data_IF_955105525412
#
_entry.id   IF_955105525412
#
_cell.length_a   1.000
_cell.length_b   1.000
_cell.length_c   1.000
_cell.angle_alpha   90.00
_cell.angle_beta   90.00
_cell.angle_gamma   90.00
#
_symmetry.space_group_name_H-M   'P 1'
#
loop_
_entity.id
_entity.type
_entity.pdbx_description
1 polymer ?
#
# COMPACT_ATOMS: atom_id res chain seq x y z
N UNK A 1 -8.89 4.27 12.19
CA UNK A 1 -8.23 3.39 11.34
C UNK A 1 -9.74 2.59 11.10
N UNK A 2 -10.06 2.70 9.48
CA UNK A 2 -11.13 1.82 9.22
C UNK A 2 -10.41 0.02 9.44
N UNK A 3 -11.41 -0.39 9.93
CA UNK A 3 -11.64 -1.91 11.17
C UNK A 3 -10.72 -3.05 9.61
N UNK A 4 -10.05 -2.58 8.79
CA UNK A 4 -9.42 -3.06 7.87
C UNK A 4 -8.18 -3.93 8.30
N UNK A 5 -7.06 -4.37 9.07
CA UNK A 5 -5.64 -4.01 10.13
C UNK A 5 -5.27 -4.75 8.86
N UNK A 6 -5.62 -5.39 7.71
CA UNK A 6 -4.80 -6.07 7.12
C UNK A 6 -4.49 -4.63 5.55
N UNK A 7 -5.48 -3.21 5.17
CA UNK A 7 -5.38 -2.99 4.34
C UNK A 7 -3.56 -2.10 4.47
N UNK A 8 -3.69 -1.33 3.21
CA UNK A 8 -2.18 -1.14 2.83
C UNK A 8 -1.85 0.60 3.87
N UNK A 9 -2.88 1.05 4.22
CA UNK A 9 -3.02 2.09 4.83
C UNK A 9 -2.55 1.64 6.40
N UNK A 10 -3.01 0.97 6.96
CA UNK A 10 -2.90 -0.17 8.52
C UNK A 10 -1.14 -0.56 8.06
N UNK A 11 -0.98 -1.30 7.21
CA UNK A 11 0.22 -1.40 7.16
C UNK A 11 1.56 -0.80 7.09
N UNK A 12 1.70 0.15 6.73
CA UNK A 12 2.44 1.37 6.48
C UNK A 12 2.94 2.05 7.92
N UNK A 13 1.40 1.98 9.30
CA UNK A 13 1.68 2.49 10.76
C UNK A 13 1.88 1.24 11.17
N UNK A 14 1.96 0.05 11.25
CA UNK A 14 2.73 -1.28 11.81
C UNK A 14 4.17 -1.51 11.40
N UNK A 15 4.26 -1.14 10.37
CA UNK A 15 5.79 -0.87 9.96
C UNK A 15 6.30 0.18 10.43
N UNK A 16 6.21 1.69 10.89
CA UNK A 16 6.65 2.49 11.55
C UNK A 16 6.80 1.92 13.20
N UNK A 17 5.47 1.38 13.43
CA UNK A 17 5.60 0.64 14.58
C UNK A 17 6.66 -0.16 14.84
N UNK A 18 6.79 -1.21 14.09
CA UNK A 18 7.86 -2.37 14.75
C UNK A 18 9.20 -1.65 14.15
N UNK A 19 10.12 -0.65 13.39
CA UNK A 19 10.85 0.28 13.49
C UNK A 19 11.22 0.81 14.67
N UNK A 20 10.18 1.21 15.11
CA UNK A 20 10.33 2.19 16.78
C UNK A 20 10.61 1.31 17.82
N UNK A 21 9.95 -0.17 17.86
CA UNK A 21 10.17 -1.21 18.59
C UNK A 21 11.57 -1.60 18.65
N UNK A 22 11.98 -1.92 17.45
CA UNK A 22 13.08 -2.39 17.29
C UNK A 22 14.87 -1.33 17.60
N UNK A 23 13.97 -0.20 17.67
CA UNK A 23 15.16 0.96 17.65
C UNK A 23 14.90 1.50 19.73
N UNK A 24 14.16 0.35 20.56
CA UNK A 24 13.89 0.72 22.06
C UNK A 24 13.36 1.90 22.62
N UNK A 25 12.53 2.97 20.93
CA UNK A 25 12.29 4.17 21.12
C UNK A 25 10.64 3.94 21.91
N UNK A 26 10.11 2.66 22.04
CA UNK A 26 8.47 2.81 22.28
C UNK A 26 7.72 3.76 23.80
N UNK A 27 8.91 4.05 24.27
CA UNK A 27 8.61 4.78 25.89
C UNK A 27 8.32 6.78 25.03
N UNK A 28 8.86 7.34 23.97
CA UNK A 28 8.71 8.43 23.39
C UNK A 28 7.46 8.49 22.42
N UNK A 29 6.31 7.31 22.48
CA UNK A 29 5.11 7.67 21.83
C UNK A 29 4.22 7.54 22.41
N UNK A 30 3.01 7.45 22.31
CA UNK A 30 2.04 7.18 22.90
C UNK A 30 0.79 6.77 21.79
N UNK A 31 0.28 5.64 21.67
CA UNK A 31 -0.41 5.07 20.36
C UNK A 31 -2.11 5.01 20.98
N UNK A 32 -2.36 6.21 19.86
CA UNK A 32 -4.35 6.50 20.13
C UNK A 32 -5.10 5.60 19.69
N UNK A 33 -5.70 4.60 20.48
CA UNK A 33 -6.68 3.03 19.73
C UNK A 33 -7.61 3.75 19.24
N UNK A 34 -7.90 2.94 18.27
CA UNK A 34 -9.94 2.62 18.08
C UNK A 34 -10.28 1.73 18.85
N UNK A 35 -11.10 1.57 19.30
CA UNK A 35 -11.74 0.66 20.57
C UNK A 35 -11.99 -0.63 19.50
N UNK A 36 -12.20 -1.02 18.42
CA UNK A 36 -12.61 -1.53 17.71
C UNK A 36 -11.31 -2.48 17.61
N UNK A 37 -10.33 -2.14 17.04
CA UNK A 37 -8.81 -2.92 16.74
C UNK A 37 -7.66 -2.32 18.50
N UNK A 38 -8.48 -2.32 19.21
CA UNK A 38 -7.64 -2.02 20.25
C UNK A 38 -7.08 -2.70 20.95
N UNK A 39 -7.96 -3.96 21.18
CA UNK A 39 -7.21 -5.51 22.14
C UNK A 39 -6.00 -5.92 20.92
N UNK A 40 -6.64 -6.15 19.59
CA UNK A 40 -5.47 -6.99 19.06
C UNK A 40 -4.12 -5.93 18.78
N UNK A 41 -3.94 -4.40 18.95
CA UNK A 41 -3.01 -4.02 18.27
C UNK A 41 -2.01 -3.65 20.18
N UNK A 42 -2.88 -3.84 21.03
CA UNK A 42 -2.41 -4.18 22.18
C UNK A 42 -1.74 -5.63 22.43
N UNK A 43 -1.97 -6.33 21.73
CA UNK A 43 -1.76 -7.74 22.03
C UNK A 43 0.07 -7.88 21.41
N UNK A 44 -0.26 -7.32 20.00
CA UNK A 44 0.96 -6.71 19.07
C UNK A 44 1.71 -6.25 19.61
N UNK A 45 1.86 -5.15 20.38
CA UNK A 45 2.74 -3.56 20.63
C UNK A 45 2.41 -3.59 22.26
N UNK A 46 2.45 -4.45 23.00
CA UNK A 46 2.37 -4.31 24.67
C UNK A 46 3.14 -2.95 25.12
N UNK A 47 4.73 -2.97 24.45
CA UNK A 47 5.82 -2.11 24.66
C UNK A 47 5.43 -0.64 24.87
N UNK A 48 4.00 -0.01 24.30
CA UNK A 48 3.75 0.97 24.09
C UNK A 48 2.62 1.56 25.09
N UNK A 49 2.54 2.67 25.68
CA UNK A 49 1.67 3.38 26.69
C UNK A 49 0.25 3.80 25.42
N UNK A 50 -0.91 3.58 25.72
CA UNK A 50 -2.22 3.69 24.90
C UNK A 50 -3.34 4.30 25.20
N UNK A 51 -4.03 5.57 24.50
CA UNK A 51 -5.23 5.73 24.73
C UNK A 51 -5.99 5.31 23.93
N UNK A 52 -7.52 5.08 24.17
CA UNK A 52 -8.05 4.79 23.17
C UNK A 52 -9.62 5.84 23.13
N UNK A 53 -9.74 5.55 21.73
CA UNK A 53 -10.53 6.34 21.32
C UNK A 53 -11.85 5.72 21.04
N UNK A 54 -13.43 6.21 21.11
CA UNK A 54 -14.31 6.18 20.65
C UNK A 54 -15.24 5.63 21.86
N UNK A 55 -16.74 4.43 21.64
CA UNK A 55 -17.65 4.48 22.41
C UNK A 55 -17.86 2.76 21.97
N UNK A 56 -17.91 2.05 22.92
CA UNK A 56 -18.86 0.90 22.10
C UNK A 56 -20.17 1.14 21.98
N UNK A 57 -21.28 1.73 22.84
CA UNK A 57 -22.62 2.50 22.23
C UNK A 57 -22.53 2.85 21.14
N UNK A 58 -21.40 2.88 20.52
CA UNK A 58 -22.12 3.87 19.03
C UNK A 58 -21.58 3.07 17.86
N UNK A 59 -21.10 1.96 18.03
CA UNK A 59 -20.73 0.72 17.42
C UNK A 59 -21.63 0.82 15.81
N UNK A 60 -22.97 0.61 16.94
CA UNK A 60 -23.85 0.06 15.51
C UNK A 60 -24.13 1.65 14.73
N UNK A 61 -23.81 2.76 14.69
CA UNK A 61 -24.17 4.04 13.83
C UNK A 61 -23.00 4.41 13.32
N UNK A 62 -22.94 4.17 11.82
CA UNK A 62 -21.65 4.62 11.15
C UNK A 62 -21.14 5.82 11.21
N UNK A 63 -22.45 6.81 10.82
CA UNK A 63 -22.05 8.09 10.83
C UNK A 63 -21.83 8.92 12.05
N UNK A 64 -22.75 8.59 12.82
CA UNK A 64 -22.49 8.80 14.47
C UNK A 64 -21.45 8.79 14.75
N UNK A 65 -20.74 7.75 15.39
CA UNK A 65 -19.74 6.82 15.01
C UNK A 65 -18.33 7.80 14.90
N UNK A 66 -18.41 7.88 12.96
CA UNK A 66 -16.95 8.48 13.06
C UNK A 66 -17.42 10.01 13.11
N UNK A 67 -18.78 11.33 13.45
CA UNK A 67 -18.33 12.25 13.84
C UNK A 67 -17.79 12.42 15.21
N UNK A 68 -18.03 11.09 16.15
CA UNK A 68 -17.88 11.05 17.40
C UNK A 68 -16.77 10.97 17.88
N UNK A 69 -16.01 9.82 16.67
CA UNK A 69 -14.15 9.21 17.12
C UNK A 69 -13.42 10.64 16.86
N UNK A 70 -14.05 11.18 15.75
CA UNK A 70 -13.07 12.61 15.10
C UNK A 70 -13.15 13.64 16.58
N UNK A 71 -14.17 13.77 17.19
CA UNK A 71 -14.12 14.67 18.00
C UNK A 71 -13.51 14.23 19.74
N UNK A 72 -13.90 13.12 19.98
CA UNK A 72 -12.79 12.67 20.40
C UNK A 72 -11.38 12.11 20.90
N UNK A 73 -10.83 11.80 19.26
CA UNK A 73 -9.29 11.68 18.99
C UNK A 73 -9.01 13.09 18.82
N UNK A 74 -9.70 14.56 18.96
CA UNK A 74 -9.20 15.74 19.06
C UNK A 74 -9.18 16.26 20.43
N UNK A 75 -10.71 16.18 21.13
CA UNK A 75 -10.35 15.92 22.90
C UNK A 75 -8.98 15.30 23.29
N UNK A 76 -8.83 13.86 23.26
CA UNK A 76 -7.74 13.23 23.92
C UNK A 76 -6.02 13.79 23.01
N UNK A 77 -5.95 13.59 22.04
CA UNK A 77 -4.97 14.60 21.55
C UNK A 77 -4.43 15.60 22.67
N UNK A 78 -5.45 16.62 22.74
CA UNK A 78 -5.38 18.06 22.97
C UNK A 78 -4.69 17.79 24.86
N UNK A 79 -5.42 16.29 25.09
CA UNK A 79 -5.35 16.22 26.99
C UNK A 79 -4.03 15.47 27.08
N UNK A 80 -3.86 15.21 26.31
CA UNK A 80 -2.69 14.26 26.36
C UNK A 80 -0.87 14.16 26.40
N UNK A 81 -0.99 15.75 26.37
CA UNK A 81 0.30 16.36 27.05
C UNK A 81 1.63 16.41 25.68
N UNK A 82 1.37 15.46 24.88
CA UNK A 82 1.91 15.39 23.65
C UNK A 82 2.46 16.71 22.89
N UNK A 83 4.12 16.88 22.18
CA UNK A 83 4.28 17.69 21.74
C UNK A 83 3.83 17.66 20.07
N UNK A 84 3.28 16.68 19.50
CA UNK A 84 3.16 16.27 17.78
C UNK A 84 1.85 15.27 18.22
N UNK A 85 1.44 15.28 17.41
CA UNK A 85 1.23 13.85 16.67
C UNK A 85 1.30 13.50 15.35
N UNK A 86 1.43 12.46 15.27
CA UNK A 86 1.63 11.78 14.06
C UNK A 86 0.54 11.16 13.00
N UNK A 87 0.16 11.58 12.62
CA UNK A 87 -1.39 10.77 11.69
C UNK A 87 -1.20 9.96 11.03
N UNK A 88 -0.74 7.90 10.85
CA UNK A 88 -0.31 7.68 9.62
C UNK A 88 -1.39 7.35 8.06
N UNK A 89 -2.79 8.13 8.80
CA UNK A 89 -3.47 8.44 7.77
C UNK A 89 -4.38 9.26 8.01
N UNK A 90 -4.02 10.83 7.47
CA UNK A 90 -5.20 11.39 7.20
C UNK A 90 -6.49 11.57 6.35
N UNK A 91 -7.68 11.58 7.44
CA UNK A 91 -8.67 11.05 7.30
C UNK A 91 -10.08 11.55 7.79
N UNK A 92 -11.47 10.82 7.54
CA UNK A 92 -12.51 11.85 8.03
C UNK A 92 -12.10 11.74 10.15
N UNK A 93 -11.34 11.31 10.67
CA UNK A 93 -11.03 10.78 12.43
C UNK A 93 -10.26 12.09 12.31
N UNK A 94 -9.11 11.92 11.78
CA UNK A 94 -7.99 12.72 11.85
C UNK A 94 -8.13 14.14 11.17
N UNK A 95 -9.17 14.58 10.55
CA UNK A 95 -8.81 15.68 10.08
C UNK A 95 -9.43 17.00 11.37
N UNK A 96 -9.97 17.58 12.30
CA UNK A 96 -9.81 18.61 12.82
C UNK A 96 -8.55 18.98 13.57
N UNK A 97 -8.69 20.06 13.58
CA UNK A 97 -7.27 20.78 14.31
C UNK A 97 -7.07 20.01 15.76
N UNK A 98 -5.89 20.15 16.27
CA UNK A 98 -5.56 20.01 17.59
C UNK A 98 -4.71 20.66 17.70
N UNK A 99 -4.33 20.44 19.36
CA UNK A 99 -3.53 21.53 19.79
C UNK A 99 -1.34 21.13 19.69
N UNK A 100 -1.80 20.08 19.72
CA UNK A 100 -0.49 19.88 18.92
C UNK A 100 0.24 20.09 17.60
N UNK A 101 1.81 19.69 17.49
CA UNK A 101 2.07 20.00 15.93
C UNK A 101 1.49 18.43 15.15
N UNK A 102 0.85 18.62 14.19
CA UNK A 102 0.11 17.74 13.70
C UNK A 102 1.16 17.39 12.62
N UNK A 103 0.97 16.20 12.07
CA UNK A 103 1.95 15.47 10.75
C UNK A 103 0.61 14.75 10.34
N UNK A 104 0.22 14.94 9.20
CA UNK A 104 -0.66 14.07 8.72
C UNK A 104 0.08 13.42 7.10
N UNK A 105 -0.40 12.12 7.03
CA UNK A 105 0.20 11.19 6.25
C UNK A 105 -0.67 10.86 5.03
N UNK A 106 -0.63 11.66 3.55
CA UNK A 106 -1.81 11.71 2.37
C UNK A 106 -1.10 10.51 1.74
N UNK A 107 -1.91 9.40 1.71
CA UNK A 107 -1.14 8.45 0.81
C UNK A 107 -1.05 8.60 -0.71
N UNK A 108 -2.73 8.64 -0.80
CA UNK A 108 -2.61 9.45 -2.43
C UNK A 108 -4.46 10.43 -2.23
N UNK A 109 -5.07 10.60 -3.68
CA UNK A 109 -5.82 11.01 -3.46
C UNK A 109 -7.24 10.27 -4.75
N UNK A 110 -6.93 9.10 -4.63
CA UNK A 110 -7.95 8.00 -5.48
C UNK A 110 -9.27 8.31 -4.96
N UNK A 111 -9.41 8.58 -4.05
CA UNK A 111 -11.18 8.00 -3.75
C UNK A 111 -11.14 9.83 -3.95
N UNK A 112 -10.79 10.80 -4.30
CA UNK A 112 -11.30 11.92 -4.76
C UNK A 112 -11.46 11.65 -6.61
N UNK A 113 -10.60 11.36 -7.27
CA UNK A 113 -10.59 10.53 -8.27
C UNK A 113 -11.50 9.46 -9.26
N UNK A 114 -11.84 8.98 -8.03
CA UNK A 114 -12.46 7.54 -8.41
C UNK A 114 -13.98 8.12 -8.31
N UNK A 115 -14.56 8.48 -7.43
CA UNK A 115 -16.09 8.88 -6.98
C UNK A 115 -16.84 9.94 -7.35
N UNK A 116 -17.98 10.19 -7.17
CA UNK A 116 -19.11 11.27 -8.47
C UNK A 116 -19.73 11.56 -7.48
N UNK A 117 -20.54 12.94 -8.03
CA UNK A 117 -22.09 13.48 -7.49
C UNK A 117 -21.25 13.67 -5.57
N UNK A 118 -22.10 13.21 -4.73
CA UNK A 118 -22.32 13.80 -3.40
C UNK A 118 -21.24 13.03 -2.91
N UNK A 119 -20.61 12.09 -3.36
CA UNK A 119 -19.54 11.27 -1.92
C UNK A 119 -17.83 12.19 -2.45
N UNK A 120 -17.94 12.28 -3.94
CA UNK A 120 -16.92 13.24 -4.27
C UNK A 120 -16.92 14.40 -3.48
N UNK A 121 -17.77 15.57 -3.18
CA UNK A 121 -17.89 16.48 -2.85
C UNK A 121 -17.34 15.95 -0.95
N UNK A 122 -18.00 14.97 -0.29
CA UNK A 122 -17.64 14.76 1.35
C UNK A 122 -16.26 14.30 1.26
N UNK A 123 -15.51 13.60 -0.18
CA UNK A 123 -14.11 12.94 0.02
C UNK A 123 -13.57 14.76 -0.45
N UNK A 124 -13.54 15.36 -1.01
CA UNK A 124 -13.21 16.50 -1.04
C UNK A 124 -13.08 17.28 0.28
N UNK A 125 -13.90 17.57 0.52
CA UNK A 125 -14.28 18.14 2.33
C UNK A 125 -13.64 17.39 3.28
N UNK A 126 -13.10 16.47 3.43
CA UNK A 126 -12.65 15.54 4.20
C UNK A 126 -10.77 16.05 3.81
N UNK A 127 -10.19 16.04 2.42
CA UNK A 127 -9.17 16.32 2.29
C UNK A 127 -8.70 17.72 2.67
N UNK A 128 -9.40 18.70 1.53
CA UNK A 128 -9.49 20.39 2.40
C UNK A 128 -9.17 20.14 3.92
N UNK A 129 -9.91 19.79 4.55
CA UNK A 129 -9.84 19.79 6.23
C UNK A 129 -8.20 19.07 6.48
N UNK A 130 -8.06 18.30 6.02
CA UNK A 130 -6.92 17.60 6.04
C UNK A 130 -5.79 18.48 6.03
N UNK A 131 -5.59 19.04 4.51
CA UNK A 131 -5.03 19.35 4.68
C UNK A 131 -4.71 20.84 5.25
N UNK A 132 -5.81 21.39 5.49
CA UNK A 132 -6.06 22.83 5.79
C UNK A 132 -5.53 22.55 7.55
N UNK A 133 -5.61 21.38 8.27
CA UNK A 133 -5.24 21.41 9.53
C UNK A 133 -4.17 20.46 10.05
N UNK A 134 -3.40 20.11 9.43
CA UNK A 134 -1.90 19.89 9.34
C UNK A 134 -0.86 20.96 9.26
N UNK A 135 -0.11 20.61 10.00
CA UNK A 135 1.29 21.81 9.90
C UNK A 135 2.13 21.13 8.80
N UNK A 136 2.44 19.76 8.79
CA UNK A 136 2.55 18.79 7.95
C UNK A 136 2.09 18.10 7.27
N UNK A 137 2.51 17.50 5.94
CA UNK A 137 2.02 16.57 5.28
C UNK A 137 2.76 15.49 4.72
N UNK A 138 2.89 14.34 4.74
CA UNK A 138 3.79 13.32 4.57
C UNK A 138 3.37 12.38 3.41
N UNK A 139 3.74 12.34 2.48
CA UNK A 139 3.36 11.41 1.49
C UNK A 139 4.26 10.06 1.15
N UNK A 140 3.79 9.35 0.23
CA UNK A 140 3.98 8.11 0.19
C UNK A 140 5.48 7.90 -1.11
N UNK A 141 4.90 8.88 -2.21
CA UNK A 141 5.72 8.93 -2.79
C UNK A 141 5.60 10.24 -3.75
N UNK A 142 7.00 10.33 -4.36
CA UNK A 142 6.65 12.21 -4.90
C UNK A 142 5.75 12.18 -6.12
N UNK A 143 5.63 10.96 -6.27
CA UNK A 143 3.73 11.19 -7.63
C UNK A 143 2.51 11.43 -6.72
N UNK A 144 2.39 11.27 -5.38
CA UNK A 144 1.55 11.56 -4.41
C UNK A 144 1.55 12.71 -3.89
N UNK A 145 2.98 12.90 -4.10
CA UNK A 145 3.27 14.78 -3.76
C UNK A 145 3.15 15.58 -4.76
N UNK A 146 2.93 15.33 -6.08
CA UNK A 146 2.66 16.02 -7.30
C UNK A 146 1.10 16.15 -7.29
N UNK A 147 0.43 15.37 -7.02
CA UNK A 147 -0.96 14.73 -6.85
C UNK A 147 -1.56 16.33 -6.28
N UNK A 148 -0.91 15.71 -4.88
CA UNK A 148 -1.73 16.78 -3.64
C UNK A 148 -1.08 18.56 -3.93
N UNK A 149 -0.02 18.82 -4.62
CA UNK A 149 0.37 19.97 -5.11
C UNK A 149 -0.54 20.24 -6.37
N UNK A 150 -0.75 19.40 -7.41
CA UNK A 150 -1.46 19.79 -8.30
C UNK A 150 -3.10 20.58 -8.02
N UNK A 151 -3.53 19.71 -7.10
CA UNK A 151 -5.23 19.93 -6.08
C UNK A 151 -4.89 21.61 -5.24
N UNK A 152 -3.65 21.63 -4.38
CA UNK A 152 -3.27 22.57 -3.30
C UNK A 152 -1.74 23.29 -3.81
N UNK A 153 -1.90 24.27 -4.53
CA UNK A 153 -0.19 24.59 -5.08
C UNK A 153 0.16 25.05 -4.09
N UNK A 154 -0.64 25.91 -2.91
CA UNK A 154 -0.30 26.75 -1.91
C UNK A 154 0.26 25.79 -1.16
N UNK A 155 0.68 24.98 -0.30
CA UNK A 155 1.12 23.90 0.19
C UNK A 155 2.11 23.36 0.59
N UNK A 156 3.34 24.08 -1.08
CA UNK A 156 4.59 23.30 -1.42
C UNK A 156 5.32 22.74 0.06
N UNK A 157 5.40 24.44 0.65
CA UNK A 157 6.39 24.19 2.45
C UNK A 157 5.84 23.35 2.99
N UNK A 158 4.69 22.72 3.00
CA UNK A 158 4.28 21.29 4.38
C UNK A 158 4.02 20.08 3.60
N UNK A 159 4.47 19.84 2.32
CA UNK A 159 4.81 18.78 1.78
C UNK A 159 5.79 18.18 1.71
N UNK A 160 5.78 16.66 2.46
CA UNK A 160 7.53 16.03 2.01
C UNK A 160 6.62 14.63 1.47
N UNK A 161 7.62 13.93 0.76
CA UNK A 161 7.52 12.71 0.71
C UNK A 161 8.99 11.87 0.95
N UNK A 162 8.28 11.00 2.15
CA UNK A 162 9.73 10.22 2.79
C UNK A 162 9.03 8.83 2.55
N UNK A 163 8.28 8.07 1.44
CA UNK A 163 8.08 7.15 0.90
C UNK A 163 7.21 6.25 1.93
N UNK A 164 7.07 4.55 1.09
CA UNK A 164 6.64 3.88 1.91
C UNK A 164 7.81 2.56 2.11
N UNK A 165 7.55 1.78 3.16
CA UNK A 165 8.69 0.72 3.54
C UNK A 165 7.60 -0.57 2.18
N UNK A 166 8.83 -1.53 2.48
CA UNK A 166 7.83 -3.05 2.00
C UNK A 166 8.72 -3.89 3.07
N UNK A 167 7.51 -4.71 3.51
CA UNK A 167 7.97 -6.30 4.65
C UNK A 167 8.56 -6.89 3.60
N UNK A 168 9.53 -7.08 5.03
CA UNK A 168 10.33 -8.56 5.38
C UNK A 168 10.09 -9.39 5.61
N UNK A 169 9.44 -10.92 4.77
CA UNK A 169 8.52 -11.43 5.14
C UNK A 169 9.64 -13.12 5.85
N UNK A 170 8.88 -13.50 6.74
CA UNK A 170 9.90 -14.67 7.38
C UNK A 170 10.08 -15.56 6.65
N UNK A 171 11.15 -16.26 6.85
CA UNK A 171 11.77 -17.35 5.78
C UNK A 171 11.19 -18.73 5.77
N UNK A 172 9.65 -18.75 5.91
CA UNK A 172 9.68 -20.25 5.50
C UNK A 172 8.84 -20.22 4.37
N UNK A 173 9.74 -21.47 3.81
CA UNK A 173 9.64 -21.56 2.82
C UNK A 173 8.58 -22.79 2.47
N UNK A 174 7.47 -22.37 1.71
CA UNK A 174 7.00 -23.77 1.41
C UNK A 174 5.87 -23.62 0.09
N UNK A 175 6.67 -24.53 -0.76
CA UNK A 175 5.99 -24.69 -2.22
C UNK A 175 4.05 -24.74 -2.23
N UNK A 176 3.42 -23.81 -2.43
CA UNK A 176 2.05 -24.22 -2.44
C UNK A 176 1.43 -24.64 -3.42
N UNK A 177 2.24 -23.84 -4.87
CA UNK A 177 2.10 -24.30 -6.28
C UNK A 177 3.03 -25.63 -7.06
N UNK A 178 2.85 -26.67 -7.38
CA UNK A 178 3.27 -27.46 -7.94
C UNK A 178 4.19 -27.01 -9.25
N UNK A 179 3.10 -26.77 -10.25
CA UNK A 179 3.69 -26.19 -11.47
C UNK A 179 4.38 -24.83 -11.88
N UNK A 180 4.58 -24.43 -12.81
CA UNK A 180 5.15 -23.13 -13.07
C UNK A 180 3.87 -22.46 -13.02
N UNK A 181 4.34 -21.24 -12.68
CA UNK A 181 3.06 -20.19 -12.88
C UNK A 181 4.17 -18.29 -12.80
N UNK A 182 3.22 -17.75 -13.80
CA UNK A 182 2.84 -16.32 -13.74
C UNK A 182 2.13 -16.15 -12.26
N UNK A 183 2.29 -14.64 -11.55
CA UNK A 183 1.30 -14.79 -10.24
C UNK A 183 1.22 -13.16 -10.37
N UNK A 184 -0.10 -13.10 -10.52
CA UNK A 184 -1.01 -11.31 -9.93
C UNK A 184 -1.34 -11.50 -8.82
N UNK A 185 -1.15 -10.20 -8.58
CA UNK A 185 -1.41 -9.81 -6.94
C UNK A 185 -2.08 -8.82 -6.38
N UNK A 186 -3.41 -8.70 -6.07
CA UNK A 186 -3.97 -7.22 -6.04
C UNK A 186 -5.41 -7.54 -6.19
N UNK A 187 -6.25 -6.37 -6.39
CA UNK A 187 -7.56 -6.14 -6.07
C UNK A 187 -7.99 -6.04 -7.50
N UNK A 188 -9.13 -6.84 -8.40
CA UNK A 188 -9.12 -7.31 -9.18
C UNK A 188 -10.27 -6.68 -9.89
N UNK A 189 -9.91 -5.20 -10.75
CA UNK A 189 -11.07 -4.42 -11.00
C UNK A 189 -10.29 -3.59 -11.97
N UNK A 190 -10.70 -2.95 -12.59
CA UNK A 190 -10.24 -1.94 -14.12
C UNK A 190 -8.81 -1.66 -14.34
N UNK A 191 -9.12 -0.89 -12.79
CA UNK A 191 -7.19 0.05 -12.25
C UNK A 191 -6.41 -0.67 -12.60
N UNK A 192 -6.69 -2.26 -11.92
CA UNK A 192 -5.41 -2.82 -11.92
C UNK A 192 -5.04 -3.90 -13.04
N UNK A 193 -5.82 -3.49 -13.96
CA UNK A 193 -5.46 -4.04 -15.67
C UNK A 193 -5.47 -5.79 -15.79
N UNK A 194 -6.08 -6.39 -14.52
CA UNK A 194 -5.96 -8.01 -14.50
C UNK A 194 -6.95 -8.59 -15.96
N UNK A 195 -7.37 -8.23 -16.91
CA UNK A 195 -7.77 -7.94 -18.15
C UNK A 195 -7.22 -8.17 -19.07
N UNK A 196 -6.54 -6.82 -19.26
CA UNK A 196 -5.39 -7.12 -19.85
C UNK A 196 -4.44 -8.54 -20.19
N UNK A 197 -3.85 -8.49 -18.59
CA UNK A 197 -3.06 -9.67 -18.44
C UNK A 197 -3.37 -10.78 -18.85
N UNK A 198 -4.22 -11.10 -18.47
CA UNK A 198 -5.60 -12.65 -18.75
C UNK A 198 -5.37 -12.82 -20.29
N UNK A 199 -5.80 -11.43 -21.06
CA UNK A 199 -5.68 -11.90 -22.47
C UNK A 199 -4.16 -12.10 -23.12
N UNK A 200 -3.12 -11.43 -22.61
CA UNK A 200 -1.72 -11.36 -22.91
C UNK A 200 -1.65 -13.58 -22.41
N UNK A 201 -1.86 -13.44 -21.68
CA UNK A 201 -1.75 -15.00 -20.89
C UNK A 201 -2.16 -16.03 -22.08
N UNK A 202 -3.36 -15.80 -22.54
CA UNK A 202 -3.83 -16.51 -23.69
C UNK A 202 -3.80 -16.44 -25.04
N UNK A 203 -2.72 -15.58 -25.37
CA UNK A 203 -1.73 -15.65 -26.15
C UNK A 203 -0.28 -16.53 -26.11
N UNK A 204 -0.08 -17.04 -24.92
CA UNK A 204 0.97 -17.57 -24.64
C UNK A 204 0.71 -18.70 -23.92
N UNK A 205 -0.26 -19.54 -23.44
CA UNK A 205 -0.84 -20.52 -22.93
C UNK A 205 -0.02 -21.39 -23.26
N UNK A 206 -0.95 -21.80 -24.75
CA UNK A 206 -0.12 -23.29 -25.78
C UNK A 206 1.04 -23.13 -26.05
N UNK A 207 2.02 -22.23 -25.97
CA UNK A 207 3.60 -22.40 -26.16
C UNK A 207 3.94 -22.75 -24.62
N UNK A 208 3.43 -22.15 -23.35
CA UNK A 208 3.93 -22.88 -21.96
C UNK A 208 3.09 -23.45 -21.60
N UNK A 209 2.59 -24.68 -22.06
CA UNK A 209 1.59 -25.44 -21.01
C UNK A 209 1.65 -26.01 -20.16
N UNK A 210 3.05 -25.86 -19.53
CA UNK A 210 3.32 -26.32 -18.14
C UNK A 210 3.14 -24.90 -17.31
N UNK A 211 2.99 -23.63 -17.24
CA UNK A 211 3.06 -22.75 -17.10
C UNK A 211 1.65 -21.77 -16.82
N UNK A 212 1.56 -22.35 -15.31
CA UNK A 212 -0.08 -21.60 -15.21
C UNK A 212 -0.55 -19.91 -14.92
N UNK A 213 -1.88 -19.18 -14.88
CA UNK A 213 -1.65 -18.15 -14.17
C UNK A 213 -2.31 -18.19 -12.83
N UNK A 214 -1.55 -17.40 -11.73
CA UNK A 214 -2.07 -17.85 -10.73
C UNK A 214 -2.43 -16.25 -10.02
N UNK A 215 -3.55 -15.82 -9.69
CA UNK A 215 -4.04 -14.96 -9.46
C UNK A 215 -4.86 -14.64 -7.95
N UNK A 216 -3.86 -13.73 -6.89
CA UNK A 216 -4.70 -13.96 -5.51
C UNK A 216 -5.27 -12.39 -5.58
N UNK A 217 -6.17 -12.86 -5.27
CA UNK A 217 -7.31 -11.44 -4.91
C UNK A 217 -8.68 -11.59 -4.61
N UNK A 218 -9.51 -11.16 -3.88
CA UNK A 218 -11.25 -11.24 -3.83
C UNK A 218 -11.55 -11.25 -4.99
N UNK A 219 -12.58 -12.31 -5.27
CA UNK A 219 -13.55 -12.89 -6.14
C UNK A 219 -14.39 -11.44 -6.06
N UNK A 220 -15.13 -10.52 -7.01
CA UNK A 220 -16.15 -9.89 -6.98
C UNK A 220 -16.74 -10.04 -8.18
N UNK A 221 -17.75 -8.79 -8.69
CA UNK A 221 -18.86 -8.55 -9.82
C UNK A 221 -17.58 -8.88 -11.05
N UNK A 222 -16.82 -7.65 -10.82
CA UNK A 222 -15.69 -7.62 -12.17
C UNK A 222 -15.02 -9.22 -12.56
N UNK A 223 -14.99 -9.62 -11.72
CA UNK A 223 -14.12 -11.42 -12.05
C UNK A 223 -15.45 -11.69 -12.85
N UNK A 224 -16.78 -12.29 -12.07
CA UNK A 224 -17.56 -12.53 -12.69
C UNK A 224 -18.01 -12.34 -14.22
N UNK A 225 -18.03 -10.79 -13.71
CA UNK A 225 -19.06 -9.99 -15.06
C UNK A 225 -18.02 -9.98 -16.73
N UNK A 226 -16.89 -9.89 -16.34
CA UNK A 226 -15.27 -9.72 -17.08
C UNK A 226 -14.18 -10.19 -17.26
N UNK A 227 -14.25 -11.06 -16.32
CA UNK A 227 -12.67 -11.95 -16.11
C UNK A 227 -13.33 -13.58 -16.76
N UNK A 228 -14.21 -13.86 -16.04
CA UNK A 228 -14.53 -15.29 -16.28
C UNK A 228 -15.21 -15.19 -17.84
N UNK A 229 -15.58 -14.86 -18.62
CA UNK A 229 -16.20 -14.86 -19.89
C UNK A 229 -15.14 -15.13 -20.62
N UNK A 230 -14.04 -14.30 -20.18
CA UNK A 230 -12.98 -14.37 -21.02
C UNK A 230 -11.68 -15.45 -21.24
N UNK A 231 -12.26 -16.36 -19.49
CA UNK A 231 -11.55 -17.30 -19.36
C UNK A 231 -11.98 -18.02 -20.42
N UNK A 232 -13.07 -18.25 -20.29
CA UNK A 232 -14.54 -18.98 -21.52
C UNK A 232 -13.99 -19.11 -22.74
N UNK A 233 -14.00 -18.05 -23.15
CA UNK A 233 -14.09 -17.29 -25.03
C UNK A 233 -12.36 -18.27 -25.51
N UNK A 234 -11.81 -17.96 -24.43
CA UNK A 234 -10.23 -18.43 -24.62
C UNK A 234 -9.81 -19.89 -24.04
N UNK A 235 -10.65 -20.85 -23.78
CA UNK A 235 -10.40 -22.13 -23.25
C UNK A 235 -9.63 -22.14 -22.11
N UNK A 236 -8.87 -21.17 -21.29
CA UNK A 236 -7.81 -21.42 -20.36
C UNK A 236 -8.40 -21.29 -19.21
N UNK A 237 -9.88 -21.86 -18.63
CA UNK A 237 -10.65 -21.80 -17.09
C UNK A 237 -9.19 -22.69 -16.12
N UNK A 238 -9.06 -23.87 -16.85
CA UNK A 238 -8.40 -24.88 -16.08
C UNK A 238 -6.75 -24.38 -15.91
N UNK A 239 -6.17 -23.21 -16.33
CA UNK A 239 -4.94 -22.54 -16.55
C UNK A 239 -4.93 -21.60 -15.95
N UNK A 240 -6.03 -20.60 -15.14
CA UNK A 240 -5.96 -19.98 -14.26
C UNK A 240 -6.60 -20.21 -13.01
N UNK A 241 -5.89 -20.12 -12.01
CA UNK A 241 -6.63 -20.29 -10.59
C UNK A 241 -6.15 -19.21 -10.02
N UNK A 242 -7.30 -18.72 -9.35
CA UNK A 242 -7.89 -17.94 -8.29
C UNK A 242 -7.53 -18.22 -6.76
N UNK A 243 -6.97 -17.71 -6.53
CA UNK A 243 -6.59 -17.69 -4.80
C UNK A 243 -7.34 -16.82 -3.87
N UNK A 244 -7.98 -16.64 -3.25
CA UNK A 244 -9.17 -16.13 -1.90
C UNK A 244 -8.35 -16.31 -0.40
N UNK A 245 -8.23 -15.12 0.13
CA UNK A 245 -8.15 -15.53 1.52
C UNK A 245 -6.95 -16.19 1.83
N UNK A 246 -5.85 -15.63 1.13
CA UNK A 246 -4.46 -15.71 1.37
C UNK A 246 -3.62 -15.36 2.37
N UNK A 247 -3.15 -16.40 3.72
CA UNK A 247 -2.32 -15.72 4.43
C UNK A 247 -1.22 -14.83 4.30
N UNK A 248 -0.75 -13.93 4.61
CA UNK A 248 0.69 -13.20 4.69
C UNK A 248 1.39 -14.53 4.61
N UNK A 249 1.57 -14.87 5.10
CA UNK A 249 3.37 -16.05 4.92
C UNK A 249 2.93 -17.66 3.56
N UNK A 250 1.54 -17.69 3.36
CA UNK A 250 1.08 -18.07 2.21
C UNK A 250 1.54 -17.46 0.86
N UNK A 251 1.06 -15.47 0.68
CA UNK A 251 1.23 -14.77 0.23
C UNK A 251 2.88 -14.63 -0.34
N UNK A 252 3.44 -15.25 0.78
CA UNK A 252 5.21 -14.77 0.35
C UNK A 252 5.68 -15.84 -0.52
N UNK A 253 5.45 -16.71 0.23
CA UNK A 253 5.29 -18.52 -0.73
C UNK A 253 4.64 -18.30 -1.97
N UNK A 254 3.66 -17.53 -2.64
CA UNK A 254 3.27 -17.53 -4.00
C UNK A 254 4.61 -16.24 -4.54
N UNK A 255 5.07 -15.64 -3.87
CA UNK A 255 5.84 -14.43 -4.69
C UNK A 255 7.41 -15.20 -5.03
N UNK A 256 7.98 -15.25 -3.94
CA UNK A 256 8.97 -16.88 -3.89
C UNK A 256 9.38 -17.93 -5.02
N UNK A 257 8.36 -18.08 -5.38
CA UNK A 257 8.07 -19.37 -5.63
C UNK A 257 7.50 -19.47 -7.71
N UNK A 258 7.08 -17.43 -7.91
CA UNK A 258 6.33 -17.51 -8.86
C UNK A 258 7.48 -17.56 -10.19
N UNK A 259 7.71 -17.71 -11.46
CA UNK A 259 8.46 -17.79 -12.22
C UNK A 259 8.90 -16.43 -12.95
N UNK A 260 7.45 -15.61 -12.58
CA UNK A 260 7.38 -14.28 -13.08
C UNK A 260 6.01 -13.55 -12.06
N UNK A 261 6.65 -12.46 -11.85
CA UNK A 261 5.21 -11.27 -11.03
C UNK A 261 4.84 -10.54 -12.19
N UNK A 262 3.52 -10.57 -12.46
CA UNK A 262 3.06 -9.43 -13.78
C UNK A 262 1.95 -8.39 -13.04
N UNK A 263 2.54 -6.91 -12.86
CA UNK A 263 1.62 -6.19 -11.92
C UNK A 263 1.36 -5.25 -13.01
N UNK A 264 0.34 -4.89 -13.49
CA UNK A 264 0.21 -3.91 -15.37
C UNK A 264 -1.00 -2.79 -14.56
N UNK A 265 -1.01 -2.42 -13.83
CA UNK A 265 -1.74 -1.81 -12.91
C UNK A 265 -1.74 -0.27 -13.32
N UNK A 266 -2.16 -0.05 -13.41
CA UNK A 266 -3.27 1.79 -14.30
C UNK A 266 -3.13 3.02 -12.99
N UNK A 267 -2.68 2.61 -11.96
CA UNK A 267 -2.71 3.13 -11.31
C UNK A 267 -2.67 2.61 -9.81
N UNK A 268 -1.38 3.78 -9.04
CA UNK A 268 -0.78 3.19 -7.42
C UNK A 268 -0.38 4.54 -7.06
N UNK A 269 -0.86 4.41 -5.88
CA UNK A 269 -0.26 5.74 -4.99
C UNK A 269 1.25 5.49 -4.46
N UNK A 270 1.49 4.16 -4.79
CA UNK A 270 2.99 3.90 -4.13
C UNK A 270 3.39 2.23 -4.89
N UNK A 271 2.00 1.28 -5.10
CA UNK A 271 2.66 0.05 -5.96
C UNK A 271 3.71 -0.97 -5.03
N UNK A 272 2.98 -1.37 -3.72
CA UNK A 272 4.00 -2.11 -2.90
C UNK A 272 4.71 -3.41 -3.65
N UNK A 273 3.28 -4.25 -4.41
CA UNK A 273 3.26 -5.81 -4.69
C UNK A 273 4.66 -6.01 -5.82
N UNK A 274 4.98 -5.32 -6.76
CA UNK A 274 6.31 -5.36 -7.27
C UNK A 274 7.01 -5.39 -6.93
N UNK A 275 7.46 -4.46 -5.65
CA UNK A 275 8.83 -4.43 -5.12
C UNK A 275 8.91 -5.57 -4.19
N UNK A 276 7.51 -6.15 -3.11
CA UNK A 276 7.10 -7.12 -2.75
C UNK A 276 8.03 -8.41 -3.46
N UNK A 277 7.63 -9.10 -4.43
CA UNK A 277 8.11 -9.56 -5.25
C UNK A 277 9.68 -9.65 -6.20
N UNK A 278 10.16 -8.48 -5.99
CA UNK A 278 11.31 -8.41 -6.45
C UNK A 278 12.38 -8.72 -5.21
N UNK A 279 12.13 -8.37 -3.95
CA UNK A 279 12.56 -8.41 -2.55
C UNK A 279 12.89 -9.80 -2.23
N UNK A 280 11.72 -10.56 -2.64
CA UNK A 280 11.56 -12.14 -2.47
C UNK A 280 12.21 -13.04 -4.30
N UNK A 281 12.93 -12.08 -5.07
CA UNK A 281 13.81 -12.36 -6.14
C UNK A 281 13.25 -12.69 -7.08
N UNK A 282 11.85 -12.47 -7.52
CA UNK A 282 10.81 -12.70 -8.44
C UNK A 282 11.44 -12.01 -9.59
N UNK A 283 11.49 -12.50 -10.70
CA UNK A 283 11.36 -11.68 -11.57
C UNK A 283 10.37 -11.24 -12.16
N UNK A 284 10.16 -9.31 -12.16
CA UNK A 284 8.87 -8.94 -12.11
C UNK A 284 8.51 -7.85 -13.51
N UNK A 285 7.40 -7.90 -14.24
CA UNK A 285 7.06 -7.00 -14.82
C UNK A 285 5.94 -6.28 -14.50
N UNK A 286 6.41 -4.82 -14.63
CA UNK A 286 5.06 -3.93 -14.42
C UNK A 286 5.26 -2.73 -15.44
N UNK A 287 4.20 -2.09 -15.13
CA UNK A 287 3.86 -0.61 -15.46
C UNK A 287 4.73 0.12 -15.16
N UNK A 288 4.90 1.26 -15.76
CA UNK A 288 5.41 2.78 -15.25
C UNK A 288 4.56 3.45 -14.65
N UNK A 289 3.48 3.65 -14.88
CA UNK A 289 2.20 4.57 -14.45
C UNK A 289 1.79 4.81 -13.13
N UNK A 290 2.28 6.06 -12.82
CA UNK A 290 1.76 6.80 -11.31
C UNK A 290 3.20 6.91 -10.88
N UNK A 291 2.89 6.01 -9.69
CA UNK A 291 4.29 6.28 -8.80
C UNK A 291 5.41 5.18 -8.99
N UNK A 292 4.46 3.68 -10.19
CA UNK A 292 4.95 2.80 -10.35
C UNK A 292 6.54 3.02 -11.30
N UNK A 293 6.51 4.64 -12.26
CA UNK A 293 7.56 4.19 -12.77
C UNK A 293 8.48 5.14 -11.52
N UNK A 294 8.30 5.48 -10.42
CA UNK A 294 9.44 6.09 -8.98
C UNK A 294 9.72 5.26 -8.70
N UNK A 295 9.08 4.10 -7.70
CA UNK A 295 9.40 3.38 -6.89
C UNK A 295 10.29 2.00 -7.60
N UNK A 296 9.87 1.54 -8.86
CA UNK A 296 10.60 0.65 -9.41
C UNK A 296 12.02 0.93 -10.03
N UNK A 297 12.31 2.48 -9.83
CA UNK A 297 13.68 2.93 -10.32
C UNK A 297 14.38 2.66 -11.69
N UNK A 298 13.34 2.30 -12.33
CA UNK A 298 13.77 1.40 -13.69
C UNK A 298 14.92 0.35 -13.43
N UNK A 299 14.68 -0.97 -11.93
CA UNK A 299 15.40 -1.71 -12.03
C UNK A 299 14.67 -2.99 -12.37
N UNK A 300 12.94 -2.97 -12.71
CA UNK A 300 12.92 -4.34 -13.14
C UNK A 300 11.92 -3.80 -14.38
N UNK A 301 11.28 -4.65 -15.00
CA UNK A 301 11.13 -5.20 -16.46
C UNK A 301 9.92 -4.19 -16.29
N UNK A 302 9.25 -3.35 -17.61
CA UNK A 302 8.65 -2.19 -17.93
C UNK A 302 7.63 -2.27 -19.11
N UNK A 303 6.27 -2.39 -18.95
CA UNK A 303 5.61 -2.23 -20.19
C UNK A 303 5.57 -0.67 -20.32
N UNK A 304 5.61 -0.39 -21.83
CA UNK A 304 5.53 0.64 -22.24
C UNK A 304 3.60 1.03 -22.38
N UNK A 305 3.23 0.42 -22.76
CA UNK A 305 1.83 0.34 -22.79
C UNK A 305 1.10 -0.80 -22.19
N UNK A 306 0.83 -0.47 -20.52
CA UNK A 306 0.39 -1.74 -19.97
C UNK A 306 -1.26 -2.46 -20.83
N UNK A 307 -1.51 -1.74 -21.24
CA UNK A 307 -2.81 -2.19 -22.03
C UNK A 307 -3.06 -2.79 -23.54
N UNK A 308 -1.21 -2.79 -23.77
CA UNK A 308 -1.51 -3.57 -24.49
C UNK A 308 -0.75 -5.04 -24.79
N UNK A 309 -2.15 -5.98 -24.83
CA UNK A 309 -1.81 -7.34 -24.58
C UNK A 309 -0.85 -8.37 -25.36
N UNK A 310 -0.16 -8.04 -26.20
CA UNK A 310 0.94 -8.33 -27.43
C UNK A 310 1.82 -8.20 -27.12
N UNK A 311 2.55 -6.61 -26.37
CA UNK A 311 3.62 -6.35 -25.86
C UNK A 311 3.72 -7.36 -24.29
N UNK A 312 2.54 -7.17 -23.97
CA UNK A 312 2.32 -7.89 -22.08
C UNK A 312 2.84 -9.14 -22.40
N UNK A 313 2.31 -10.12 -23.42
CA UNK A 313 2.29 -11.38 -24.14
C UNK A 313 3.65 -11.98 -24.43
N UNK A 314 4.42 -11.11 -25.19
CA UNK A 314 5.89 -11.04 -25.98
C UNK A 314 6.96 -10.78 -24.59
N UNK A 315 6.78 -9.74 -23.73
CA UNK A 315 7.75 -9.62 -22.44
C UNK A 315 7.50 -10.75 -21.29
N UNK A 316 6.10 -11.29 -21.29
CA UNK A 316 6.18 -12.75 -20.49
C UNK A 316 7.13 -13.74 -21.13
N UNK A 317 6.76 -13.91 -22.18
CA UNK A 317 7.69 -15.24 -23.07
C UNK A 317 8.81 -15.15 -22.73
N UNK A 318 9.52 -13.75 -23.00
CA UNK A 318 10.48 -13.82 -22.94
C UNK A 318 11.00 -13.66 -21.85
N UNK A 319 10.55 -13.42 -20.64
CA UNK A 319 11.23 -13.56 -19.77
C UNK A 319 11.53 -14.81 -18.96
N UNK A 320 9.97 -15.72 -19.13
CA UNK A 320 9.71 -16.65 -18.78
C UNK A 320 11.07 -17.63 -20.06
N UNK A 321 11.49 -17.50 -21.16
CA UNK A 321 12.56 -17.93 -21.85
C UNK A 321 13.77 -17.80 -21.37
N UNK A 322 13.95 -16.74 -21.19
CA UNK A 322 15.75 -16.39 -20.56
C UNK A 322 15.33 -15.65 -19.25
N UNK A 323 15.07 -16.29 -18.34
CA UNK A 323 14.84 -15.39 -16.86
C UNK A 323 16.06 -15.05 -16.05
N UNK A 324 16.11 -13.88 -15.64
CA UNK A 324 17.08 -12.92 -14.71
C UNK A 324 17.87 -14.06 -14.33
N UNK A 325 19.64 -13.65 -14.29
CA UNK A 325 20.47 -14.22 -13.09
C UNK A 325 20.03 -14.19 -12.21
N UNK A 326 20.20 -15.00 -10.95
CA UNK A 326 20.19 -14.80 -9.92
C UNK A 326 20.95 -13.57 -9.21
N UNK A 327 22.23 -13.40 -9.58
CA UNK A 327 23.08 -12.44 -9.34
C UNK A 327 22.15 -11.15 -9.94
N UNK A 328 21.61 -10.81 -11.01
CA UNK A 328 20.97 -9.97 -11.29
C UNK A 328 19.89 -9.26 -10.05
N UNK A 329 19.31 -10.38 -9.63
CA UNK A 329 17.58 -10.33 -8.83
C UNK A 329 18.37 -10.29 -7.28
N UNK A 330 19.70 -10.65 -6.87
CA UNK A 330 20.01 -10.35 -5.72
C UNK A 330 20.15 -8.59 -5.39
N UNK A 331 21.14 -8.46 -6.73
CA UNK A 331 20.94 -7.31 -6.84
C UNK A 331 19.83 -6.21 -6.81
N UNK A 332 18.99 -6.39 -7.21
CA UNK A 332 17.99 -5.57 -7.63
C UNK A 332 17.07 -5.54 -6.07
N UNK A 333 17.48 -6.76 -4.96
CA UNK A 333 16.47 -6.61 -3.77
C UNK A 333 17.30 -5.93 -3.33
N UNK A 334 18.89 -6.07 -3.22
CA UNK A 334 19.59 -5.08 -2.38
C UNK A 334 19.88 -3.58 -2.27
N UNK A 335 19.49 -3.51 -3.63
CA UNK A 335 19.09 -1.74 -4.21
C UNK A 335 17.49 -1.23 -3.61
N UNK A 336 16.41 -2.02 -3.60
CA UNK A 336 15.46 -2.01 -3.48
C UNK A 336 15.12 -1.84 -1.65
N UNK A 337 15.55 -2.28 -1.21
CA UNK A 337 16.13 -2.58 0.26
C UNK A 337 16.63 -1.35 0.84
N UNK A 338 17.72 -0.70 0.12
CA UNK A 338 18.32 0.54 0.58
C UNK A 338 17.30 1.60 0.40
N UNK A 339 17.00 1.43 0.04
CA UNK A 339 15.53 2.57 -0.40
C UNK A 339 14.00 2.35 0.24
N UNK A 340 13.63 1.25 0.48
CA UNK A 340 12.14 0.24 1.20
C UNK A 340 12.01 -0.34 2.45
N UNK A 341 13.40 -0.36 2.79
CA UNK A 341 14.11 -1.35 4.04
C UNK A 341 12.74 -0.70 4.90
N UNK A 342 12.00 -1.38 6.29
CA UNK A 342 11.62 -0.88 7.46
C UNK A 342 12.61 0.24 7.97
N UNK A 343 13.78 0.09 7.90
CA UNK A 343 14.48 0.61 8.65
C UNK A 343 15.16 1.89 8.69
N UNK A 344 15.20 1.63 6.92
CA UNK A 344 15.50 3.02 6.14
C UNK A 344 14.60 4.00 5.95
N UNK A 345 13.10 3.66 5.58
CA UNK A 345 11.60 4.03 5.45
C UNK A 345 11.85 4.97 7.09
N UNK A 346 12.00 3.93 8.27
CA UNK A 346 10.68 4.21 9.68
C UNK A 346 12.31 5.50 10.25
N UNK A 347 13.55 4.97 9.96
CA UNK A 347 14.24 6.19 10.40
C UNK A 347 14.09 7.33 9.55
N UNK A 348 13.81 7.81 8.12
CA UNK A 348 13.01 8.45 7.90
C UNK A 348 12.40 9.66 8.08
N UNK A 349 11.24 8.99 8.56
CA UNK A 349 10.34 9.19 8.96
C UNK A 349 10.35 9.88 10.93
N UNK A 350 10.75 8.93 11.47
CA UNK A 350 11.55 9.59 12.81
C UNK A 350 12.12 10.49 12.76
N UNK A 351 13.80 10.63 11.92
CA UNK A 351 14.41 11.73 12.17
C UNK A 351 13.25 13.13 11.73
N UNK A 352 12.24 12.83 10.47
CA UNK A 352 11.89 14.16 10.27
C UNK A 352 10.63 14.38 11.26
N UNK A 353 10.43 13.63 12.01
CA UNK A 353 9.12 14.12 13.29
C UNK A 353 10.33 14.91 14.43
N UNK A 354 11.39 14.28 14.50
CA UNK A 354 12.27 14.53 15.18
C UNK A 354 12.96 16.37 15.23
N UNK A 355 13.38 16.04 13.65
CA UNK A 355 14.06 17.59 13.32
C UNK A 355 12.67 18.70 13.36
N UNK A 356 11.64 18.27 12.94
CA UNK A 356 10.51 19.25 12.62
C UNK A 356 9.82 19.34 13.57
N UNK A 357 10.11 19.34 15.44
CA UNK A 357 9.87 19.21 16.51
C UNK A 357 10.98 20.54 16.91
N UNK A 358 12.24 20.18 16.80
CA UNK A 358 13.11 21.19 17.32
C UNK A 358 13.27 22.46 16.96
N UNK A 359 12.81 22.65 15.41
CA UNK A 359 12.74 23.67 14.87
C UNK A 359 11.75 24.15 15.05
N UNK A 360 10.56 23.65 15.55
CA UNK A 360 8.83 24.05 15.90
C UNK A 360 9.55 24.95 17.37
N UNK A 361 10.24 24.24 18.29
CA UNK A 361 10.44 24.43 19.79
C UNK A 361 11.88 25.82 19.77
N UNK A 362 12.57 25.77 19.01
CA UNK A 362 13.20 27.27 18.48
C UNK A 362 12.54 27.93 18.27
N UNK A 363 11.83 28.46 17.54
CA UNK A 363 10.84 29.88 16.84
C UNK A 363 10.07 30.22 17.71
N UNK A 364 9.50 29.58 19.05
CA UNK A 364 8.92 29.73 19.93
C UNK A 364 9.72 30.78 21.15
#
# INVERSE_FOLDING_TARGET
IRFNLYAGVSKYAYRLLDYIVEEGKSDDYILLLNIVSENKIREWYPQFKTISIGSQALLKYPMIRTIYLSYDFRRKVNQSGCQAVFCPWGNEITCLKVKPFKISVIHDLQLRLDTKGLLLKIHQIIDDTVVKNSDKIVTISEFSRSQILSFYPNVESKVISLGNSVLMYPDERKRLFKDRYILYVGRICEMKNVMTLIKAYSLIHSQMSDCKLVVVGGRNNYWDNVIEPILKENNIQEKVNLVQNCSEADLTNYYRYADLFVFPSLREGFGSPPLEAAILKTPVLTSIKDSLGEVTRGLLYQLDDPCDEHEMASKMSEILTNPPSEEKLEKIKDELLLHYSIQNVGKRICDYIKNTMLKNSKGK
#
